data_IF_280602947582
#
_entry.id   IF_280602947582
#
_cell.length_a   1.000
_cell.length_b   1.000
_cell.length_c   1.000
_cell.angle_alpha   90.00
_cell.angle_beta   90.00
_cell.angle_gamma   90.00
#
_symmetry.space_group_name_H-M   'P 1'
#
loop_
_entity.id
_entity.type
_entity.pdbx_description
1 polymer ?
#
# COMPACT_ATOMS: atom_id res chain seq x y z
N UNK A 1 32.39 -0.11 -9.11
CA UNK A 1 32.41 -1.75 -9.31
C UNK A 1 32.05 -2.12 -7.94
N UNK A 2 32.77 -2.15 -7.26
CA UNK A 2 32.58 -2.15 -5.57
C UNK A 2 30.96 -2.27 -4.92
N UNK A 3 30.47 -0.86 -5.21
CA UNK A 3 29.23 -0.86 -5.10
C UNK A 3 27.80 -1.46 -5.41
N UNK A 4 28.04 -2.08 -6.48
CA UNK A 4 27.49 -3.29 -6.73
C UNK A 4 27.59 -4.47 -6.78
N UNK A 5 28.67 -5.07 -6.81
CA UNK A 5 29.17 -6.33 -6.37
C UNK A 5 29.38 -6.77 -4.97
N UNK A 6 29.37 -5.56 -4.00
CA UNK A 6 29.77 -5.94 -2.66
C UNK A 6 28.87 -4.91 -2.22
N UNK A 7 29.04 -3.68 -1.73
CA UNK A 7 28.09 -2.92 -0.73
C UNK A 7 26.40 -3.50 -1.40
N UNK A 8 25.98 -3.68 -2.67
CA UNK A 8 24.54 -3.45 -2.58
C UNK A 8 23.93 -5.20 -2.07
N UNK A 9 24.47 -5.89 -2.11
CA UNK A 9 23.75 -7.27 -1.49
C UNK A 9 24.19 -7.58 -0.24
N UNK A 10 25.44 -6.66 0.48
CA UNK A 10 25.19 -7.07 1.83
C UNK A 10 24.39 -6.16 2.13
N UNK A 11 24.01 -5.02 1.90
CA UNK A 11 23.48 -4.05 2.31
C UNK A 11 21.66 -4.47 2.22
N UNK A 12 21.25 -5.50 1.08
CA UNK A 12 20.36 -5.55 1.03
C UNK A 12 19.52 -6.73 2.07
N UNK A 13 20.64 -7.77 2.32
CA UNK A 13 20.06 -8.57 3.43
C UNK A 13 19.33 -8.36 4.27
N UNK A 14 20.00 -6.75 5.10
CA UNK A 14 19.87 -6.28 6.74
C UNK A 14 18.64 -4.98 6.47
N UNK A 15 18.68 -4.52 4.92
CA UNK A 15 17.44 -3.65 4.79
C UNK A 15 16.32 -4.02 4.12
N UNK A 16 16.51 -5.33 3.49
CA UNK A 16 15.09 -5.79 2.53
C UNK A 16 13.83 -6.16 3.72
N UNK A 17 13.62 -6.41 5.14
CA UNK A 17 12.65 -6.33 5.76
C UNK A 17 12.08 -5.29 5.97
N UNK A 18 13.14 -4.26 6.45
CA UNK A 18 12.64 -2.69 6.50
C UNK A 18 11.96 -2.18 5.24
N UNK A 19 12.67 -2.26 4.17
CA UNK A 19 12.09 -2.45 2.89
C UNK A 19 10.57 -2.74 2.65
N UNK A 20 9.99 -3.71 2.92
CA UNK A 20 8.95 -4.67 3.11
C UNK A 20 8.40 -3.73 3.96
N UNK A 21 8.74 -3.50 5.66
CA UNK A 21 7.76 -3.16 6.50
C UNK A 21 7.40 -1.80 5.74
N UNK A 22 8.19 -1.24 5.41
CA UNK A 22 8.11 0.37 4.72
C UNK A 22 6.89 0.21 4.02
N UNK A 23 7.07 -0.82 2.37
CA UNK A 23 5.83 -0.89 1.39
C UNK A 23 4.69 -1.02 2.34
N UNK A 24 4.20 -1.24 3.12
CA UNK A 24 3.25 -2.45 3.70
C UNK A 24 2.76 -0.74 4.34
N UNK A 25 3.44 -0.40 4.87
CA UNK A 25 3.18 1.09 5.83
C UNK A 25 2.57 2.30 4.67
N UNK A 26 3.36 2.46 3.37
CA UNK A 26 3.39 3.65 2.87
C UNK A 26 2.29 2.72 1.56
N UNK A 27 1.84 1.77 1.17
CA UNK A 27 0.82 1.33 0.87
C UNK A 27 -0.70 1.88 1.09
N UNK A 28 -0.75 1.81 2.54
CA UNK A 28 -1.82 1.57 3.58
C UNK A 28 -2.33 3.42 4.13
N UNK A 29 -1.17 4.02 3.57
CA UNK A 29 -0.77 5.84 4.27
C UNK A 29 -2.08 6.57 4.00
N UNK A 30 -3.78 6.43 3.99
CA UNK A 30 -4.74 6.86 4.38
C UNK A 30 -4.43 8.52 4.97
N UNK A 31 -3.94 8.77 5.71
CA UNK A 31 -3.79 9.70 6.54
C UNK A 31 -2.87 10.89 5.58
N UNK A 32 -2.00 10.72 5.16
CA UNK A 32 -0.89 11.45 4.09
C UNK A 32 -1.75 11.90 3.20
N UNK A 33 -2.66 10.83 2.11
CA UNK A 33 -3.05 10.95 1.02
C UNK A 33 -4.96 11.64 1.22
N UNK A 34 -5.27 11.53 2.14
CA UNK A 34 -6.69 12.06 2.48
C UNK A 34 -6.05 13.84 3.22
N UNK A 35 -5.34 13.79 3.66
CA UNK A 35 -4.74 15.40 4.43
C UNK A 35 -3.93 16.25 3.42
N UNK A 36 -3.40 15.40 2.46
CA UNK A 36 -2.43 16.40 1.37
C UNK A 36 -3.16 16.88 0.21
N UNK A 37 -4.28 15.82 -0.27
CA UNK A 37 -4.55 15.73 -1.98
C UNK A 37 -6.26 15.77 -1.37
N UNK A 38 -6.62 14.65 -0.13
CA UNK A 38 -8.15 14.26 -0.62
C UNK A 38 -8.29 13.17 -1.87
N UNK A 39 -7.46 12.82 -2.22
CA UNK A 39 -7.67 12.08 -3.36
C UNK A 39 -6.79 12.42 -4.63
N UNK A 40 -7.54 13.82 -5.04
CA UNK A 40 -7.60 14.64 -5.70
C UNK A 40 -6.01 14.68 -6.24
N UNK A 41 -6.16 15.15 -8.33
CA UNK A 41 -7.58 15.96 -8.58
C UNK A 41 -8.51 14.58 -9.35
N UNK A 42 -9.70 15.26 -8.60
CA UNK A 42 -11.15 14.02 -9.18
C UNK A 42 -10.71 13.17 -10.68
N UNK A 43 -10.83 12.34 -11.20
CA UNK A 43 -10.98 11.39 -11.97
C UNK A 43 -12.57 12.12 -12.24
N UNK A 44 -12.85 12.88 -13.52
CA UNK A 44 -14.06 13.13 -14.31
C UNK A 44 -14.71 12.16 -15.36
N UNK A 45 -13.63 11.12 -15.91
CA UNK A 45 -14.39 9.94 -16.54
C UNK A 45 -15.23 9.43 -15.79
N UNK A 46 -14.37 8.57 -14.52
CA UNK A 46 -15.13 7.60 -13.27
C UNK A 46 -16.45 8.06 -12.88
N UNK A 47 -17.13 6.76 -12.97
CA UNK A 47 -18.69 6.58 -12.54
C UNK A 47 -18.50 6.88 -10.88
N UNK A 48 -17.60 6.59 -10.10
CA UNK A 48 -17.59 6.32 -8.53
C UNK A 48 -16.68 8.10 -8.39
N UNK A 49 -17.20 8.03 -7.02
CA UNK A 49 -15.88 9.36 -6.75
C UNK A 49 -14.70 9.30 -5.95
N UNK A 50 -13.52 8.67 -7.48
CA UNK A 50 -12.22 8.74 -7.10
C UNK A 50 -11.61 9.50 -7.43
N UNK A 51 -10.61 10.07 -6.94
CA UNK A 51 -9.27 10.69 -7.85
C UNK A 51 -7.87 10.10 -8.17
N UNK A 52 -7.13 10.64 -8.64
CA UNK A 52 -5.92 10.36 -9.52
C UNK A 52 -4.83 10.14 -8.19
N UNK A 53 -5.12 10.68 -7.21
CA UNK A 53 -4.30 10.09 -6.02
C UNK A 53 -4.61 9.23 -4.81
N UNK A 54 -5.54 9.10 -5.49
CA UNK A 54 -6.39 7.72 -4.34
C UNK A 54 -5.61 6.69 -4.24
N UNK A 55 -5.29 5.77 -3.47
CA UNK A 55 -4.81 5.23 -2.47
C UNK A 55 -6.14 3.92 -2.18
N UNK A 56 -6.10 2.51 -2.54
CA UNK A 56 -7.13 1.76 -2.49
C UNK A 56 -7.97 1.80 -1.17
N UNK A 57 -6.89 2.53 -0.02
CA UNK A 57 -7.99 2.31 1.21
C UNK A 57 -8.86 4.16 1.32
N UNK A 58 -8.08 4.97 0.62
CA UNK A 58 -8.74 6.31 0.29
C UNK A 58 -10.27 6.31 -0.78
N UNK A 59 -9.69 5.68 -1.66
CA UNK A 59 -10.38 4.88 -2.75
C UNK A 59 -12.11 4.39 -2.11
N UNK A 60 -11.77 3.47 -0.86
CA UNK A 60 -13.05 2.56 -0.48
C UNK A 60 -13.51 3.53 0.33
N UNK A 61 -12.38 4.48 1.38
CA UNK A 61 -13.69 5.70 2.25
C UNK A 61 -14.49 6.10 1.60
N UNK A 62 -13.78 6.58 0.61
CA UNK A 62 -14.89 7.95 -0.45
C UNK A 62 -16.15 6.83 -0.81
N UNK A 63 -15.84 5.52 -1.41
CA UNK A 63 -16.97 4.82 -1.97
C UNK A 63 -17.96 4.38 -0.96
N UNK A 64 -17.90 4.19 0.46
CA UNK A 64 -18.63 3.88 1.98
C UNK A 64 -19.40 5.02 2.31
N UNK A 65 -18.85 5.71 1.69
CA UNK A 65 -19.83 7.23 2.10
C UNK A 65 -19.50 7.78 3.06
N UNK A 66 -17.96 7.29 3.58
CA UNK A 66 -17.39 7.67 4.91
C UNK A 66 -16.79 9.06 4.67
N UNK A 67 -16.84 9.38 3.68
CA UNK A 67 -16.22 10.69 3.50
C UNK A 67 -17.51 12.01 4.20
N UNK A 68 -18.52 11.72 3.88
CA UNK A 68 -19.91 12.31 3.92
C UNK A 68 -20.74 12.79 2.66
N UNK A 69 -20.49 12.26 1.78
CA UNK A 69 -21.18 12.52 0.43
C UNK A 69 -21.99 11.64 0.22
N UNK A 70 -21.95 10.39 0.69
CA UNK A 70 -23.37 9.52 0.52
C UNK A 70 -23.74 8.75 1.79
N UNK A 71 -24.38 8.06 2.25
CA UNK A 71 -24.80 6.96 3.30
C UNK A 71 -23.62 6.24 3.89
N UNK A 72 -23.17 6.02 4.72
CA UNK A 72 -21.87 5.47 5.43
C UNK A 72 -22.68 3.95 5.47
N UNK A 73 -21.91 3.20 5.04
CA UNK A 73 -21.93 2.01 4.44
C UNK A 73 -20.56 0.92 5.10
N UNK A 74 -20.55 0.82 6.44
CA UNK A 74 -19.86 0.24 7.10
C UNK A 74 -19.45 -1.17 6.56
N UNK A 75 -20.05 -2.21 6.63
CA UNK A 75 -20.13 -3.42 6.07
C UNK A 75 -19.16 -3.24 4.98
N UNK A 76 -19.91 -2.27 3.63
CA UNK A 76 -18.77 -2.27 2.62
C UNK A 76 -17.25 -2.01 2.56
N UNK A 77 -17.35 -1.07 3.36
CA UNK A 77 -15.76 -0.64 4.36
C UNK A 77 -15.26 -1.97 4.89
N UNK A 78 -15.90 -2.36 5.60
CA UNK A 78 -15.17 -3.81 6.25
C UNK A 78 -14.67 -5.03 5.51
N UNK A 79 -15.39 -4.94 4.60
CA UNK A 79 -15.10 -6.16 3.07
C UNK A 79 -14.18 -5.51 2.80
N UNK A 80 -14.06 -4.43 1.67
CA UNK A 80 -13.46 -3.79 1.23
C UNK A 80 -11.57 -3.55 1.89
N UNK A 81 -11.85 -3.77 3.17
CA UNK A 81 -10.70 -3.50 4.25
C UNK A 81 -9.52 -5.05 4.12
N UNK A 82 -10.64 -5.71 4.12
CA UNK A 82 -10.47 -6.99 4.11
C UNK A 82 -9.30 -7.60 2.78
N UNK A 83 -10.30 -7.15 1.44
CA UNK A 83 -9.42 -7.46 0.50
C UNK A 83 -7.99 -6.43 0.27
N UNK A 84 -8.09 -5.42 0.71
CA UNK A 84 -6.70 -4.94 0.72
C UNK A 84 -5.79 -5.30 1.71
N UNK A 85 -5.86 -5.83 2.82
CA UNK A 85 -5.66 -6.53 3.48
C UNK A 85 -4.46 -8.13 2.85
N UNK A 86 -5.62 -8.69 2.58
CA UNK A 86 -5.09 -10.08 1.71
C UNK A 86 -3.99 -9.24 0.38
N UNK A 87 -4.09 -8.47 -0.55
CA UNK A 87 -3.32 -7.93 -1.49
C UNK A 87 -1.97 -7.60 -0.50
N UNK A 88 -1.90 -6.84 0.73
CA UNK A 88 -0.94 -5.95 1.19
C UNK A 88 0.01 -8.09 1.84
N UNK A 89 -0.93 -8.34 2.32
CA UNK A 89 0.16 -9.83 3.03
C UNK A 89 0.34 -10.42 2.16
N UNK A 90 -0.51 -11.07 1.07
CA UNK A 90 0.59 -11.45 -0.02
C UNK A 90 1.77 -11.10 -0.93
N UNK A 91 1.66 -9.48 -1.45
CA UNK A 91 3.13 -9.23 -1.58
C UNK A 91 4.02 -9.04 -0.32
N UNK A 92 3.42 -8.71 0.77
CA UNK A 92 4.61 -9.10 2.04
C UNK A 92 5.25 -10.33 1.94
N UNK A 93 4.73 -10.91 1.96
CA UNK A 93 4.56 -12.80 2.46
C UNK A 93 5.55 -13.15 1.21
N UNK A 94 5.22 -12.86 0.14
CA UNK A 94 5.99 -13.32 -1.34
C UNK A 94 7.43 -12.19 -0.82
N UNK A 95 7.60 -11.13 -0.82
CA UNK A 95 9.00 -10.49 -0.76
C UNK A 95 9.34 -10.90 0.61
N UNK A 96 8.54 -11.23 1.73
CA UNK A 96 9.51 -11.77 2.79
C UNK A 96 10.34 -12.85 2.31
N UNK A 97 9.66 -14.16 1.93
CA UNK A 97 10.40 -15.06 1.14
C UNK A 97 11.33 -15.19 0.63
N UNK A 98 11.25 -14.31 -0.52
CA UNK A 98 12.31 -14.01 -1.18
C UNK A 98 13.82 -13.38 -0.64
N UNK A 99 13.44 -12.57 0.57
CA UNK A 99 14.54 -12.08 1.61
C UNK A 99 15.27 -13.31 1.89
N UNK A 100 14.17 -14.31 2.89
CA UNK A 100 14.82 -15.49 3.50
C UNK A 100 15.99 -16.38 2.85
N UNK A 101 15.54 -16.13 1.27
CA UNK A 101 16.46 -17.18 0.35
C UNK A 101 17.71 -16.44 0.07
N UNK A 102 18.23 -15.29 0.62
CA UNK A 102 19.30 -14.73 0.36
C UNK A 102 19.71 -14.25 1.25
N UNK A 103 19.43 -14.92 2.43
CA UNK A 103 20.08 -15.11 3.74
C UNK A 103 20.58 -16.27 3.76
N UNK A 104 19.70 -17.36 3.10
CA UNK A 104 20.33 -19.11 3.05
C UNK A 104 21.72 -19.40 2.15
N UNK A 105 21.81 -18.41 1.49
CA UNK A 105 23.05 -18.31 0.83
C UNK A 105 24.42 -17.64 1.09
N UNK A 106 24.36 -17.77 2.50
CA UNK A 106 26.11 -17.17 3.22
C UNK A 106 25.98 -17.94 4.23
#
# INVERSE_FOLDING_TARGET
>A
RIWRSVTMPLLFIAVAPLLIASFAFNFNNFSLVKMLTDGGPRMLDASVPIGHTDILISMVYNIAGLDGTAAKNYGLASALSIVIFLIVAVISAVSFRKTQSLEDIN
#
